data_IF_010368669510
#
_entry.id   IF_010368669510
#
_cell.length_a   1.000
_cell.length_b   1.000
_cell.length_c   1.000
_cell.angle_alpha   90.00
_cell.angle_beta   90.00
_cell.angle_gamma   90.00
#
_symmetry.space_group_name_H-M   'P 1'
#
loop_
_entity.id
_entity.type
_entity.pdbx_description
1 polymer ?
#
# COMPACT_ATOMS: atom_id res chain seq x y z
N UNK A 1 -16.75 -6.90 1.19
CA UNK A 1 -15.47 -7.79 1.35
C UNK A 1 -14.87 -7.52 -0.52
N UNK A 2 -15.51 -7.36 -1.35
CA UNK A 2 -14.43 -7.03 -2.77
C UNK A 2 -13.87 -5.76 -2.62
N UNK A 3 -13.97 -5.02 -2.20
CA UNK A 3 -13.85 -3.18 -1.71
C UNK A 3 -12.45 -3.35 -1.38
N UNK A 4 -12.32 -4.22 -0.20
CA UNK A 4 -11.21 -4.38 0.95
C UNK A 4 -9.60 -5.41 -0.02
N UNK A 5 -10.68 -6.38 -0.79
CA UNK A 5 -9.77 -7.09 -1.69
C UNK A 5 -8.89 -6.32 -3.18
N UNK A 6 -10.00 -5.47 -3.28
CA UNK A 6 -9.05 -4.45 -4.67
C UNK A 6 -8.77 -3.30 -3.56
N UNK A 7 -9.03 -2.36 -2.44
CA UNK A 7 -8.21 -2.08 -1.91
C UNK A 7 -6.57 -2.48 -1.19
N UNK A 8 -6.23 -3.69 -0.94
CA UNK A 8 -5.37 -4.67 -1.37
C UNK A 8 -4.35 -4.75 -2.43
N UNK A 9 -5.04 -4.75 -3.59
CA UNK A 9 -4.43 -5.14 -4.63
C UNK A 9 -3.87 -3.71 -5.39
N UNK A 10 -4.31 -3.03 -5.24
CA UNK A 10 -4.15 -1.41 -5.17
C UNK A 10 -2.93 -1.17 -4.49
N UNK A 11 -2.76 -1.63 -3.22
CA UNK A 11 -1.63 -0.59 -2.55
C UNK A 11 -0.79 -1.73 -3.07
N UNK A 12 -1.04 -3.50 -3.42
CA UNK A 12 0.38 -3.89 -3.31
C UNK A 12 0.86 -3.72 -4.94
N UNK A 13 0.20 -3.43 -6.04
CA UNK A 13 0.57 -3.09 -7.33
C UNK A 13 1.09 -1.30 -7.30
N UNK A 14 0.21 -0.41 -6.48
CA UNK A 14 1.63 0.37 -5.89
C UNK A 14 2.28 0.92 -5.43
N UNK A 15 2.97 -0.62 -4.73
CA UNK A 15 3.89 -0.44 -3.87
C UNK A 15 5.20 -0.94 -4.59
N UNK A 16 4.98 -1.93 -5.85
CA UNK A 16 5.48 -2.65 -7.09
C UNK A 16 6.01 -1.61 -7.50
N UNK A 17 4.88 -0.61 -7.78
CA UNK A 17 4.96 0.40 -9.16
C UNK A 17 6.40 1.41 -8.55
N UNK A 18 6.41 1.62 -7.53
CA UNK A 18 6.90 2.46 -6.67
C UNK A 18 8.65 1.56 -6.53
N UNK A 19 8.47 0.64 -6.32
CA UNK A 19 9.86 0.00 -6.68
C UNK A 19 10.53 -0.30 -8.03
N UNK A 20 9.70 -0.42 -9.19
CA UNK A 20 10.21 -0.45 -10.82
C UNK A 20 10.58 1.18 -10.93
N UNK A 21 9.80 1.62 -10.41
CA UNK A 21 10.23 3.40 -10.69
C UNK A 21 11.40 4.02 -9.80
N UNK A 22 11.81 3.32 -8.66
CA UNK A 22 12.69 3.82 -8.14
C UNK A 22 13.89 3.26 -9.04
N UNK A 23 13.76 2.06 -9.03
CA UNK A 23 15.12 1.39 -10.21
C UNK A 23 15.30 2.32 -11.40
N UNK A 24 14.16 2.31 -12.22
CA UNK A 24 14.35 2.94 -13.40
C UNK A 24 15.01 4.42 -13.06
N UNK A 25 14.59 5.16 -12.37
CA UNK A 25 14.97 6.55 -12.11
C UNK A 25 16.43 6.45 -11.33
N UNK A 26 17.05 5.51 -10.53
CA UNK A 26 18.00 4.86 -9.93
C UNK A 26 18.96 4.90 -11.28
N UNK A 27 18.49 3.93 -12.10
CA UNK A 27 19.32 3.77 -13.13
C UNK A 27 19.75 5.03 -14.03
N UNK A 28 18.88 5.78 -14.17
CA UNK A 28 18.64 7.27 -14.85
C UNK A 28 19.56 7.97 -14.47
N UNK A 29 19.47 7.96 -12.74
CA UNK A 29 20.55 9.27 -12.27
C UNK A 29 21.90 8.26 -12.68
N UNK A 30 22.32 7.29 -12.68
CA UNK A 30 23.81 6.95 -12.30
C UNK A 30 24.53 7.60 -14.17
N UNK A 31 23.72 7.78 -14.90
CA UNK A 31 24.35 8.93 -16.16
C UNK A 31 25.27 9.81 -15.39
N UNK A 32 24.66 10.65 -14.23
CA UNK A 32 25.67 11.43 -13.77
C UNK A 32 26.66 10.95 -12.32
N UNK A 33 27.52 11.60 -11.96
CA UNK A 33 28.21 11.88 -10.88
C UNK A 33 27.53 11.77 -9.56
N UNK A 34 26.83 13.32 -9.44
CA UNK A 34 25.38 13.91 -8.62
C UNK A 34 24.27 13.04 -8.74
N UNK A 35 24.21 11.99 -9.60
CA UNK A 35 23.14 10.71 -9.95
C UNK A 35 23.44 9.78 -9.14
N UNK A 36 24.81 9.46 -8.92
CA UNK A 36 24.92 8.33 -8.20
C UNK A 36 24.95 8.46 -6.49
N UNK A 37 24.87 9.60 -6.20
CA UNK A 37 24.85 9.96 -4.95
C UNK A 37 23.47 9.85 -4.50
N UNK A 38 22.62 10.61 -5.50
CA UNK A 38 21.21 10.61 -5.15
C UNK A 38 20.35 9.17 -5.19
N UNK A 39 20.90 8.28 -6.20
CA UNK A 39 20.45 7.18 -6.38
C UNK A 39 20.16 5.89 -4.97
N UNK A 40 21.41 6.31 -4.47
CA UNK A 40 21.35 5.12 -3.53
C UNK A 40 20.18 5.69 -2.30
N UNK A 41 20.03 7.18 -1.84
CA UNK A 41 18.78 7.49 -0.92
C UNK A 41 17.43 6.70 -1.60
N UNK A 42 17.52 6.76 -2.71
CA UNK A 42 16.03 6.57 -3.68
C UNK A 42 16.03 5.22 -3.67
N UNK A 43 16.66 4.57 -3.87
CA UNK A 43 16.63 2.76 -3.54
C UNK A 43 15.95 2.79 -2.04
N UNK A 44 16.96 3.04 -1.29
CA UNK A 44 16.18 2.86 -0.33
C UNK A 44 15.15 3.45 0.44
N UNK A 45 14.74 4.58 0.20
CA UNK A 45 13.15 5.11 -0.10
C UNK A 45 11.96 3.79 -0.85
N UNK A 46 12.95 4.10 -2.12
CA UNK A 46 11.28 2.72 -3.06
C UNK A 46 11.69 1.33 -1.76
N UNK A 47 12.10 1.06 -2.07
CA UNK A 47 12.78 -0.38 -0.87
C UNK A 47 11.86 -0.34 0.56
N UNK A 48 11.98 0.62 1.06
CA UNK A 48 11.33 0.72 1.87
C UNK A 48 9.57 0.92 2.22
N UNK A 49 8.75 2.11 0.85
CA UNK A 49 8.06 2.36 0.56
C UNK A 49 6.99 0.70 0.13
N UNK A 50 7.88 -0.19 -0.70
CA UNK A 50 7.59 -1.42 -1.15
C UNK A 50 7.05 -2.30 0.33
N UNK A 51 8.51 -2.36 1.28
CA UNK A 51 8.58 -3.11 2.49
C UNK A 51 7.22 -2.79 3.26
N UNK A 52 7.09 -1.16 3.21
CA UNK A 52 5.73 -0.94 4.47
C UNK A 52 3.82 -1.51 3.66
N UNK A 53 4.30 -1.43 2.25
CA UNK A 53 3.29 -1.75 1.24
C UNK A 53 2.84 -3.16 1.46
N UNK A 54 3.76 -4.43 1.66
CA UNK A 54 3.70 -5.75 2.81
C UNK A 54 2.74 -5.34 3.69
N UNK A 55 3.75 -4.36 5.17
CA UNK A 55 3.14 -4.53 6.41
C UNK A 55 1.72 -4.27 6.18
N UNK A 56 1.32 -3.06 5.59
CA UNK A 56 -0.05 -2.86 5.41
C UNK A 56 -1.15 -3.50 4.84
N UNK A 57 -0.61 -4.74 4.20
CA UNK A 57 -1.30 -5.74 3.49
C UNK A 57 -1.82 -6.69 4.68
N UNK A 58 -0.55 -6.69 5.83
CA UNK A 58 -0.39 -7.58 6.76
C UNK A 58 -1.80 -7.19 7.97
N UNK A 59 -1.62 -5.98 8.30
CA UNK A 59 -2.62 -5.27 9.00
C UNK A 59 -3.82 -5.29 8.38
N UNK A 60 -4.19 -5.23 6.77
CA UNK A 60 -5.66 -5.45 6.72
C UNK A 60 -5.89 -6.74 6.68
N UNK A 61 -5.20 -8.06 6.90
CA UNK A 61 -5.52 -9.35 6.68
C UNK A 61 -5.89 -9.52 8.23
N UNK A 62 -5.19 -8.33 9.17
CA UNK A 62 -5.10 -8.97 10.50
C UNK A 62 -6.98 -7.85 11.02
N UNK A 63 -7.70 -7.51 10.22
CA UNK A 63 -8.71 -6.34 10.44
C UNK A 63 -8.56 -5.13 10.93
N UNK A 64 -7.18 -4.71 10.84
CA UNK A 64 -6.67 -3.70 11.95
C UNK A 64 -6.66 -2.59 10.50
N UNK A 65 -7.68 -1.99 10.49
CA UNK A 65 -7.64 -0.93 9.12
C UNK A 65 -7.16 0.21 9.61
N UNK A 66 -7.39 0.58 10.89
CA UNK A 66 -6.88 2.04 11.29
C UNK A 66 -5.53 2.01 11.17
N UNK A 67 -5.14 0.98 11.51
CA UNK A 67 -3.11 1.05 11.47
C UNK A 67 -2.72 1.22 10.49
N UNK A 68 -4.09 0.01 9.35
CA UNK A 68 -2.76 0.12 8.01
C UNK A 68 -3.43 1.22 7.58
N UNK A 69 -4.48 2.49 7.93
CA UNK A 69 -4.08 3.51 7.11
C UNK A 69 -3.27 4.66 7.58
N UNK A 70 -3.10 4.35 9.00
CA UNK A 70 -2.19 5.12 9.37
C UNK A 70 -0.83 4.89 9.04
N UNK A 71 -0.36 3.74 9.05
CA UNK A 71 0.38 3.24 8.09
C UNK A 71 1.00 3.55 6.92
N UNK A 72 -0.19 3.71 6.18
CA UNK A 72 -0.25 3.47 4.51
C UNK A 72 -0.38 5.06 4.26
N UNK A 73 -0.37 6.05 4.74
CA UNK A 73 -0.62 7.50 4.34
C UNK A 73 1.14 7.75 4.17
N UNK A 74 2.39 7.34 4.89
CA UNK A 74 3.44 7.68 4.95
C UNK A 74 4.30 7.38 3.53
N UNK A 75 4.38 6.32 3.32
CA UNK A 75 4.61 5.71 1.81
C UNK A 75 3.99 6.24 0.87
N UNK A 76 2.66 6.32 0.84
CA UNK A 76 2.14 7.31 -0.02
C UNK A 76 1.86 8.93 -0.33
N UNK A 77 2.42 9.07 0.63
CA UNK A 77 3.07 10.96 0.40
C UNK A 77 4.46 11.12 -0.17
N UNK A 78 5.14 9.93 0.54
CA UNK A 78 6.08 9.84 0.14
C UNK A 78 6.38 9.72 -1.96
N UNK A 79 5.50 8.61 -1.73
CA UNK A 79 5.26 8.07 -3.70
C UNK A 79 4.93 8.98 -4.10
N UNK A 80 4.07 10.07 -3.79
CA UNK A 80 3.36 11.04 -4.32
C UNK A 80 4.33 12.01 -5.03
N UNK A 81 5.33 12.35 -4.06
CA UNK A 81 6.43 13.48 -3.81
C UNK A 81 7.76 13.17 -5.07
N UNK A 82 8.34 12.12 -4.42
CA UNK A 82 9.47 11.63 -5.03
C UNK A 82 9.55 10.39 -5.82
N UNK A 83 8.79 10.09 -6.46
CA UNK A 83 8.18 8.48 -7.51
C UNK A 83 7.78 9.13 -8.40
N UNK A 84 6.60 8.17 -8.78
CA UNK A 84 5.47 8.35 -10.00
C UNK A 84 4.48 8.67 -9.09
N UNK A 85 3.85 9.69 -9.14
CA UNK A 85 2.53 9.89 -8.66
C UNK A 85 1.33 8.82 -9.85
N UNK A 86 1.13 8.06 -10.26
CA UNK A 86 0.57 7.17 -10.72
C UNK A 86 0.68 6.07 -9.03
N UNK A 87 1.95 5.86 -8.80
CA UNK A 87 2.48 4.99 -7.48
C UNK A 87 1.11 5.42 -6.18
N UNK A 88 1.32 6.63 -6.37
CA UNK A 88 1.08 7.44 -4.99
C UNK A 88 -0.61 7.61 -5.06
N UNK A 89 -1.13 7.50 -6.58
CA UNK A 89 -2.45 7.65 -6.71
C UNK A 89 -3.16 6.30 -6.35
N UNK A 90 -2.46 5.28 -6.76
CA UNK A 90 -2.68 3.71 -6.46
C UNK A 90 -3.82 3.57 -5.47
N UNK A 91 -1.98 3.37 -4.22
CA UNK A 91 -2.23 3.54 -3.00
C UNK A 91 -3.48 4.67 -1.97
N UNK A 92 -3.42 5.88 -2.76
CA UNK A 92 -4.04 7.13 -2.42
C UNK A 92 -6.10 5.89 -2.33
N UNK A 93 -6.34 5.52 -3.86
CA UNK A 93 -7.24 4.82 -3.60
C UNK A 93 -7.21 3.99 -2.79
N UNK A 94 -6.37 3.06 -2.51
CA UNK A 94 -6.04 2.00 -1.80
C UNK A 94 -6.49 2.43 -0.39
N UNK A 95 -6.30 3.80 0.17
CA UNK A 95 -6.41 4.12 1.52
C UNK A 95 -7.72 4.79 1.25
N UNK A 96 -8.27 5.08 0.23
CA UNK A 96 -9.81 5.55 0.56
C UNK A 96 -11.40 4.71 0.48
N UNK A 97 -10.76 3.49 -0.13
CA UNK A 97 -11.32 1.74 0.12
C UNK A 97 -11.27 1.52 0.96
N UNK A 98 -10.52 1.74 1.75
CA UNK A 98 -10.24 0.62 3.29
C UNK A 98 -11.60 1.25 3.81
N UNK A 99 -12.25 0.71 5.14
CA UNK A 99 -13.28 0.58 5.63
C UNK A 99 -12.59 1.55 7.05
N UNK A 100 -12.78 2.13 7.31
CA UNK A 100 -12.51 3.39 8.70
C UNK A 100 -13.06 2.38 10.06
N UNK A 101 -13.62 1.44 9.90
CA UNK A 101 -13.94 0.94 11.74
C UNK A 101 -13.43 -0.67 11.12
N UNK A 102 -12.85 -1.37 12.69
CA UNK A 102 -12.45 -2.35 12.74
C UNK A 102 -14.12 -3.80 12.37
N UNK A 103 -13.81 -4.73 11.48
CA UNK A 103 -14.48 -5.44 11.11
C UNK A 103 -15.39 -6.85 11.97
N UNK A 104 -15.35 -6.08 13.18
CA UNK A 104 -16.17 -6.87 14.66
C UNK A 104 -18.05 -6.70 13.72
N UNK A 105 -18.10 -6.08 13.02
CA UNK A 105 -19.52 -6.14 12.13
C UNK A 105 -19.29 -7.23 10.82
N UNK A 106 -18.54 -7.70 10.28
CA UNK A 106 -18.52 -8.54 9.74
C UNK A 106 -18.48 -10.15 9.62
N UNK A 107 -19.00 -10.76 10.86
CA UNK A 107 -19.13 -11.91 10.93
C UNK A 107 -20.04 -12.22 10.08
N UNK A 108 -19.70 -13.28 9.22
CA UNK A 108 -20.83 -14.37 8.10
C UNK A 108 -21.82 -14.48 9.46
N UNK A 109 -23.16 -13.98 9.13
CA UNK A 109 -24.25 -14.91 9.89
C UNK A 109 -24.29 -16.00 9.18
N UNK A 110 -23.49 -17.01 9.85
CA UNK A 110 -24.32 -18.07 9.40
C UNK A 110 -25.59 -18.71 9.79
N UNK A 111 -26.24 -19.20 8.77
CA UNK A 111 -27.54 -19.62 9.00
C UNK A 111 -27.30 -20.88 10.65
N UNK A 112 -27.54 -20.36 11.32
CA UNK A 112 -28.39 -21.20 12.60
C UNK A 112 -29.27 -20.51 13.33
N UNK A 113 -30.72 -20.96 12.64
CA UNK A 113 -32.30 -20.79 13.92
C UNK A 113 -32.86 -21.21 12.53
N UNK A 114 -33.24 -21.82 12.55
CA UNK A 114 -34.75 -22.51 11.89
C UNK A 114 -34.64 -23.75 13.16
N UNK A 115 -34.62 -23.75 14.51
CA UNK A 115 -35.54 -24.69 14.94
C UNK A 115 -36.96 -24.35 15.00
N UNK A 116 -37.59 -25.62 14.08
CA UNK A 116 -39.46 -25.70 14.34
C UNK A 116 -39.68 -27.01 13.64
N UNK A 117 -39.77 -27.68 14.95
CA UNK A 117 -40.92 -29.03 15.06
C UNK A 117 -41.32 -28.77 16.23
#
# INVERSE_FOLDING_TARGET
MADVEIAKLLIKIGGIISLIAGVLEGLALLITIIGIILAVPAFILAWWIYKRSIEVIELIDMGDYKKAKDKLIIPMVLSLIFFSTISGILMLIGLILLPSKPSKDLEPKGPTDCQGY
#
